data_IF_319364535454
#
_entry.id   IF_319364535454
#
_cell.length_a   1.000
_cell.length_b   1.000
_cell.length_c   1.000
_cell.angle_alpha   90.00
_cell.angle_beta   90.00
_cell.angle_gamma   90.00
#
_symmetry.space_group_name_H-M   'P 1'
#
loop_
_entity.id
_entity.type
_entity.pdbx_description
1 polymer ?
#
# COMPACT_ATOMS: atom_id res chain seq x y z
N UNK A 1 44.21 -17.67 -7.08
CA UNK A 1 42.75 -18.45 -8.22
C UNK A 1 41.89 -16.94 -8.50
N UNK A 2 42.31 -16.37 -9.50
CA UNK A 2 41.23 -15.32 -10.26
C UNK A 2 39.66 -16.35 -10.05
N UNK A 3 38.60 -15.55 -10.00
CA UNK A 3 37.33 -15.29 -9.12
C UNK A 3 36.98 -15.73 -10.95
N UNK A 4 35.85 -16.37 -11.53
CA UNK A 4 35.46 -16.27 -12.63
C UNK A 4 34.08 -15.00 -12.01
N UNK A 5 34.03 -14.09 -12.66
CA UNK A 5 32.71 -13.56 -12.75
C UNK A 5 31.62 -14.38 -13.20
N UNK A 6 30.88 -13.59 -12.27
CA UNK A 6 28.77 -14.59 -11.98
C UNK A 6 28.62 -13.86 -13.61
N UNK A 7 27.76 -15.08 -14.30
CA UNK A 7 26.71 -14.67 -15.42
C UNK A 7 25.98 -12.80 -15.34
N UNK A 8 26.51 -12.11 -15.98
CA UNK A 8 25.47 -11.13 -15.84
C UNK A 8 24.59 -11.46 -17.27
N UNK A 9 23.68 -11.07 -16.95
CA UNK A 9 22.46 -11.04 -18.57
C UNK A 9 22.05 -9.58 -18.16
N UNK A 10 22.30 -9.05 -19.66
CA UNK A 10 22.37 -7.43 -19.98
C UNK A 10 21.18 -7.63 -20.65
N UNK A 11 20.07 -6.78 -20.19
CA UNK A 11 18.65 -6.25 -21.16
C UNK A 11 18.63 -5.04 -21.73
N UNK A 12 18.89 -5.46 -23.01
CA UNK A 12 18.84 -4.32 -23.75
C UNK A 12 17.34 -3.94 -24.13
N UNK A 13 16.94 -2.42 -24.48
CA UNK A 13 15.36 -2.67 -24.90
C UNK A 13 15.43 -2.90 -26.66
N UNK A 14 14.36 -3.60 -26.79
CA UNK A 14 14.16 -3.51 -28.69
C UNK A 14 13.97 -1.93 -28.48
N UNK A 15 14.27 -1.79 -30.13
CA UNK A 15 14.17 -0.35 -31.05
C UNK A 15 12.58 -0.74 -31.35
N UNK A 16 12.16 -1.70 -31.76
CA UNK A 16 11.04 -2.18 -32.12
C UNK A 16 9.81 -2.99 -31.37
N UNK A 17 8.77 -2.84 -31.16
CA UNK A 17 7.62 -3.89 -30.62
C UNK A 17 7.02 -4.48 -31.60
N UNK A 18 7.66 -6.27 -31.99
CA UNK A 18 6.74 -7.48 -32.84
C UNK A 18 5.61 -7.29 -32.27
N UNK A 19 5.37 -7.01 -30.76
CA UNK A 19 4.10 -7.23 -30.38
C UNK A 19 2.99 -5.85 -30.03
N UNK A 20 3.54 -5.02 -31.08
CA UNK A 20 2.23 -3.74 -31.57
C UNK A 20 1.21 -4.42 -31.82
N UNK A 21 -0.30 -5.19 -31.13
CA UNK A 21 -1.23 -4.98 -31.46
C UNK A 21 -1.96 -4.33 -32.44
N UNK A 22 -2.56 -4.69 -33.78
CA UNK A 22 -2.99 -3.90 -34.53
C UNK A 22 -3.93 -2.64 -33.87
N UNK A 23 -3.56 -1.45 -34.33
CA UNK A 23 -4.41 -0.47 -33.70
C UNK A 23 -6.11 -0.40 -33.77
N UNK A 24 -6.57 -1.26 -33.56
CA UNK A 24 -7.78 -1.80 -33.68
C UNK A 24 -8.64 -1.78 -32.67
N UNK A 25 -9.03 -0.65 -31.60
CA UNK A 25 -9.82 -1.02 -30.44
C UNK A 25 -10.51 -0.54 -30.92
N UNK A 26 -11.76 -1.62 -30.90
CA UNK A 26 -13.34 -1.46 -31.00
C UNK A 26 -14.08 -0.17 -30.71
N UNK A 27 -14.57 0.48 -31.26
CA UNK A 27 -15.26 1.76 -30.78
C UNK A 27 -16.28 1.95 -29.79
N UNK A 28 -16.72 0.33 -29.75
CA UNK A 28 -18.02 0.29 -28.56
C UNK A 28 -17.42 -0.07 -27.35
N UNK A 29 -18.19 0.82 -26.15
CA UNK A 29 -18.36 0.58 -25.01
C UNK A 29 -17.86 -0.60 -24.16
N UNK A 30 -17.35 -0.84 -23.37
CA UNK A 30 -16.89 -2.10 -23.27
C UNK A 30 -18.29 -2.64 -22.23
N UNK A 31 -18.52 -3.99 -21.98
CA UNK A 31 -20.05 -4.14 -21.94
C UNK A 31 -19.99 -4.44 -20.70
N UNK A 32 -18.91 -3.92 -19.78
CA UNK A 32 -20.16 -3.78 -18.39
C UNK A 32 -20.17 -2.29 -17.88
N UNK A 33 -19.70 -1.26 -19.20
CA UNK A 33 -20.54 0.21 -19.13
C UNK A 33 -21.99 0.22 -18.54
N UNK A 34 -22.43 0.45 -17.85
CA UNK A 34 -24.06 1.15 -17.64
C UNK A 34 -24.61 1.46 -18.70
N UNK A 35 -25.75 1.57 -18.60
CA UNK A 35 -26.16 2.65 -19.31
C UNK A 35 -28.15 2.73 -18.73
N UNK A 36 -28.51 4.04 -19.17
CA UNK A 36 -29.95 4.18 -18.63
C UNK A 36 -30.33 4.61 -17.57
N UNK A 37 -30.89 4.00 -16.61
CA UNK A 37 -31.29 3.89 -15.25
C UNK A 37 -30.13 2.98 -14.17
N UNK A 38 -29.59 2.58 -14.61
CA UNK A 38 -28.88 1.47 -14.00
C UNK A 38 -27.28 2.70 -14.01
N UNK A 39 -27.43 3.68 -14.49
CA UNK A 39 -26.13 4.44 -14.67
C UNK A 39 -26.21 5.54 -14.17
N UNK A 40 -27.80 5.92 -13.81
CA UNK A 40 -27.98 7.27 -13.23
C UNK A 40 -28.63 6.53 -11.92
N UNK A 41 -28.56 5.33 -11.70
CA UNK A 41 -28.75 5.05 -9.69
C UNK A 41 -26.91 5.32 -9.33
N UNK A 42 -25.95 4.86 -10.15
CA UNK A 42 -24.69 4.47 -10.09
C UNK A 42 -24.79 5.72 -9.54
N UNK A 43 -24.89 6.93 -10.47
CA UNK A 43 -24.11 8.05 -10.63
C UNK A 43 -24.81 8.10 -8.88
N UNK A 44 -26.18 8.39 -8.69
CA UNK A 44 -26.63 8.64 -7.43
C UNK A 44 -26.50 8.15 -6.26
N UNK A 45 -25.72 7.09 -6.39
CA UNK A 45 -25.23 6.43 -5.03
C UNK A 45 -23.73 7.28 -4.91
N UNK A 46 -22.80 7.38 -6.30
CA UNK A 46 -21.48 8.18 -5.56
C UNK A 46 -21.77 9.67 -5.55
N UNK A 47 -22.34 10.11 -5.91
CA UNK A 47 -22.47 11.08 -5.39
C UNK A 47 -23.38 11.49 -3.60
N UNK A 48 -24.00 10.70 -3.29
CA UNK A 48 -24.22 10.50 -2.07
C UNK A 48 -22.99 10.47 -0.79
N UNK A 49 -22.20 9.32 -1.82
CA UNK A 49 -21.01 8.99 -1.11
C UNK A 49 -19.66 10.19 -1.14
N UNK A 50 -20.10 10.91 -1.41
CA UNK A 50 -19.13 12.11 -1.83
C UNK A 50 -19.69 12.95 -0.79
N UNK A 51 -21.10 12.90 -0.77
CA UNK A 51 -21.86 14.26 0.00
C UNK A 51 -21.62 13.62 1.47
N UNK A 52 -21.90 12.60 1.84
CA UNK A 52 -21.53 11.94 3.19
C UNK A 52 -20.09 11.87 3.50
N UNK A 53 -18.87 12.05 2.89
CA UNK A 53 -17.81 11.83 2.87
C UNK A 53 -17.16 13.33 3.09
N UNK A 54 -17.34 14.34 2.15
CA UNK A 54 -17.24 16.05 1.94
C UNK A 54 -17.22 16.76 3.85
N UNK A 55 -17.81 15.94 4.89
CA UNK A 55 -17.62 16.82 6.10
C UNK A 55 -16.54 16.36 6.55
N UNK A 56 -16.11 15.05 6.93
CA UNK A 56 -14.78 14.22 6.99
C UNK A 56 -13.83 14.76 6.99
N UNK A 57 -13.45 14.78 5.26
CA UNK A 57 -12.79 15.23 4.61
C UNK A 57 -12.69 16.58 4.79
N UNK A 58 -13.44 17.97 5.08
CA UNK A 58 -12.70 19.31 5.39
C UNK A 58 -12.37 19.05 7.05
N UNK A 59 -12.67 18.37 7.41
CA UNK A 59 -12.78 18.21 8.91
C UNK A 59 -11.37 17.61 9.51
N UNK A 60 -10.70 16.41 8.63
CA UNK A 60 -9.28 16.46 8.58
C UNK A 60 -8.55 17.01 8.02
N UNK A 61 -8.75 17.69 7.04
CA UNK A 61 -7.69 18.74 6.08
C UNK A 61 -7.36 20.07 7.31
N UNK A 62 -8.54 20.49 7.99
CA UNK A 62 -8.57 21.40 9.05
C UNK A 62 -7.59 21.16 10.25
N UNK A 63 -7.92 19.56 10.77
CA UNK A 63 -6.98 19.68 11.87
C UNK A 63 -5.51 19.19 11.46
N UNK A 64 -5.20 18.61 10.51
CA UNK A 64 -3.71 17.73 10.04
C UNK A 64 -3.19 19.09 9.39
N UNK A 65 -3.38 19.71 8.43
CA UNK A 65 -3.04 20.60 7.34
C UNK A 65 -2.52 19.84 6.23
N UNK A 66 -2.81 18.74 6.20
CA UNK A 66 -1.88 17.98 4.97
C UNK A 66 -2.80 17.67 3.82
N UNK A 67 -3.01 17.06 2.76
CA UNK A 67 -3.98 16.58 2.07
C UNK A 67 -4.73 15.31 2.71
N UNK A 68 -6.47 15.66 2.13
CA UNK A 68 -7.33 14.35 2.65
C UNK A 68 -6.87 13.64 1.53
N UNK A 69 -7.17 12.01 1.93
CA UNK A 69 -7.56 10.84 0.81
C UNK A 69 -8.63 10.47 0.83
N UNK A 70 -9.37 10.29 -0.57
CA UNK A 70 -10.41 9.45 -0.85
C UNK A 70 -10.05 8.18 -1.42
N UNK A 71 -11.25 7.29 -0.94
CA UNK A 71 -10.70 5.85 -1.51
C UNK A 71 -11.65 6.00 -2.20
N UNK A 72 -11.79 4.97 -3.82
CA UNK A 72 -12.79 4.84 -4.80
C UNK A 72 -12.49 3.46 -4.71
N UNK A 73 -13.68 2.30 -4.64
CA UNK A 73 -13.65 1.02 -4.96
C UNK A 73 -14.14 1.03 -6.42
N UNK A 74 -13.27 -0.12 -7.58
CA UNK A 74 -12.96 -0.13 -8.46
C UNK A 74 -13.41 -1.11 -9.24
N UNK A 75 -14.24 -1.85 -9.99
CA UNK A 75 -14.63 -3.05 -10.59
C UNK A 75 -13.47 -3.64 -11.35
N UNK A 76 -13.34 -5.02 -11.24
CA UNK A 76 -12.32 -5.45 -11.97
C UNK A 76 -11.73 -5.24 -13.13
N UNK A 77 -12.90 -5.25 -14.12
CA UNK A 77 -12.90 -4.71 -15.41
C UNK A 77 -12.25 -3.28 -15.83
N UNK A 78 -12.59 -2.42 -15.17
CA UNK A 78 -11.88 -1.02 -15.11
C UNK A 78 -10.47 -0.94 -14.40
N UNK A 79 -9.87 -1.98 -13.97
CA UNK A 79 -8.69 -1.84 -13.59
C UNK A 79 -7.36 -1.94 -14.11
N UNK A 80 -8.22 -2.52 -15.78
CA UNK A 80 -6.96 -2.19 -16.46
C UNK A 80 -6.35 -0.98 -16.97
N UNK A 81 -4.99 -0.59 -17.00
CA UNK A 81 -4.91 0.55 -17.35
C UNK A 81 -5.25 1.34 -18.60
N UNK A 82 -5.63 0.94 -19.40
CA UNK A 82 -6.44 1.36 -20.21
C UNK A 82 -7.58 2.45 -19.94
N UNK A 83 -8.17 2.22 -18.91
CA UNK A 83 -9.44 2.28 -17.65
C UNK A 83 -9.28 3.03 -16.79
N UNK A 84 -8.11 2.84 -15.71
CA UNK A 84 -7.89 3.75 -15.06
C UNK A 84 -7.62 5.19 -15.02
N UNK A 85 -7.33 5.34 -16.49
CA UNK A 85 -7.07 7.24 -16.75
C UNK A 85 -8.41 7.87 -16.70
N UNK A 86 -9.44 6.97 -17.33
CA UNK A 86 -11.15 7.54 -17.32
C UNK A 86 -11.32 7.86 -15.82
N UNK A 87 -11.29 6.91 -15.29
CA UNK A 87 -11.50 6.80 -13.65
C UNK A 87 -10.90 8.13 -12.71
N UNK A 88 -9.28 8.28 -12.78
CA UNK A 88 -8.52 8.78 -12.62
C UNK A 88 -9.30 10.26 -12.68
N UNK A 89 -9.23 10.82 -14.16
CA UNK A 89 -9.86 11.56 -14.57
C UNK A 89 -11.19 12.73 -14.02
N UNK A 90 -11.79 11.28 -13.90
CA UNK A 90 -13.33 11.79 -13.32
C UNK A 90 -13.34 11.87 -11.62
N UNK A 91 -12.07 11.43 -10.87
CA UNK A 91 -11.93 12.02 -9.17
C UNK A 91 -11.15 13.05 -9.51
N UNK A 92 -10.42 13.68 -9.98
CA UNK A 92 -9.20 14.96 -10.12
C UNK A 92 -10.05 15.76 -10.42
N UNK A 93 -11.35 15.77 -10.59
CA UNK A 93 -11.46 17.05 -10.70
C UNK A 93 -11.41 17.69 -12.48
N UNK A 94 -11.32 19.27 -12.00
CA UNK A 94 -10.14 19.92 -13.34
C UNK A 94 -8.94 20.19 -13.25
N UNK A 95 -8.46 19.36 -11.92
CA UNK A 95 -6.69 19.88 -11.52
C UNK A 95 -5.75 18.52 -12.46
N UNK A 96 -4.56 18.54 -12.27
CA UNK A 96 -3.67 17.39 -12.25
C UNK A 96 -4.13 16.18 -11.97
N UNK A 97 -3.50 14.98 -12.58
CA UNK A 97 -3.34 13.63 -11.69
C UNK A 97 -3.28 13.97 -10.22
N UNK A 98 -4.12 13.40 -9.65
CA UNK A 98 -4.19 13.90 -8.12
C UNK A 98 -3.83 11.98 -7.62
N UNK A 99 -4.17 10.94 -8.63
CA UNK A 99 -3.86 9.87 -8.31
C UNK A 99 -2.58 9.25 -7.42
N UNK A 100 -3.07 8.96 -5.95
CA UNK A 100 -1.76 8.60 -5.25
C UNK A 100 -1.31 7.05 -5.91
N UNK A 101 -2.16 6.10 -6.05
CA UNK A 101 -1.58 4.74 -6.69
C UNK A 101 -3.16 3.76 -6.04
N UNK A 102 -3.08 2.57 -6.47
CA UNK A 102 -3.76 1.31 -5.96
C UNK A 102 -3.11 1.07 -4.60
N UNK A 103 -4.68 0.43 -4.09
CA UNK A 103 -3.93 -0.66 -2.57
C UNK A 103 -5.40 -1.75 -2.68
N UNK A 104 -4.82 -2.87 -1.87
CA UNK A 104 -5.29 -4.02 -2.21
C UNK A 104 -5.51 -4.69 -3.48
N UNK A 105 -6.82 -5.12 -4.16
CA UNK A 105 -6.87 -5.63 -5.34
C UNK A 105 -7.26 -4.39 -6.04
N UNK A 106 -8.53 -3.65 -6.07
CA UNK A 106 -9.74 -2.61 -6.51
C UNK A 106 -9.33 -1.20 -6.22
N UNK A 107 -8.37 -1.12 -5.17
CA UNK A 107 -9.29 0.22 -4.39
C UNK A 107 -7.93 1.65 -4.74
N UNK A 108 -8.70 2.78 -5.58
CA UNK A 108 -7.77 4.05 -6.07
C UNK A 108 -8.03 5.39 -5.06
N UNK A 109 -6.56 5.34 -4.67
CA UNK A 109 -6.52 6.36 -3.49
C UNK A 109 -6.27 7.60 -4.41
N UNK A 110 -6.80 8.64 -3.89
CA UNK A 110 -6.59 10.23 -4.52
C UNK A 110 -6.83 11.24 -3.68
N UNK A 111 -5.41 11.92 -3.87
CA UNK A 111 -5.39 13.08 -2.92
C UNK A 111 -6.76 14.45 -3.36
N UNK A 112 -7.06 14.43 -1.78
CA UNK A 112 -7.47 15.74 -1.93
C UNK A 112 -7.32 17.38 -1.31
N UNK A 113 -6.71 18.08 -2.31
CA UNK A 113 -5.61 19.19 -1.93
C UNK A 113 -6.81 20.54 -1.37
N UNK A 114 -7.92 20.57 -2.22
CA UNK A 114 -8.74 21.35 -1.85
C UNK A 114 -10.22 21.04 -1.45
N UNK A 115 -11.47 21.58 -0.28
CA UNK A 115 -12.61 21.12 -0.77
C UNK A 115 -13.61 21.20 -2.04
N UNK A 116 -13.03 22.69 -2.56
CA UNK A 116 -14.02 22.76 -4.07
C UNK A 116 -13.43 21.14 -5.08
N UNK A 117 -12.65 20.35 -4.78
CA UNK A 117 -12.40 19.08 -5.63
C UNK A 117 -13.27 18.82 -5.77
N UNK A 118 -14.36 17.90 -4.34
CA UNK A 118 -14.97 16.99 -3.99
C UNK A 118 -16.38 17.89 -4.88
N UNK A 119 -16.68 18.86 -5.15
CA UNK A 119 -17.75 19.70 -5.84
C UNK A 119 -17.45 19.24 -7.10
N UNK A 120 -16.05 19.65 -7.88
CA UNK A 120 -15.54 19.31 -9.54
C UNK A 120 -16.11 17.90 -9.49
N UNK A 121 -15.61 17.00 -8.69
CA UNK A 121 -15.93 15.08 -8.63
C UNK A 121 -17.20 15.61 -9.11
N UNK A 122 -18.25 16.27 -7.98
CA UNK A 122 -19.84 15.47 -8.12
C UNK A 122 -20.06 16.14 -9.44
N UNK A 123 -19.70 17.60 -9.96
CA UNK A 123 -19.81 17.57 -11.45
C UNK A 123 -19.84 16.64 -12.52
N UNK A 124 -18.51 16.25 -12.51
CA UNK A 124 -18.04 14.94 -13.16
C UNK A 124 -19.32 14.35 -13.32
N UNK A 125 -19.65 13.72 -12.08
CA UNK A 125 -20.71 12.52 -12.51
C UNK A 125 -21.87 12.78 -12.59
N UNK A 126 -22.23 14.17 -12.21
CA UNK A 126 -23.22 14.47 -13.23
C UNK A 126 -23.59 14.70 -14.33
N UNK A 127 -22.31 14.95 -15.31
CA UNK A 127 -21.64 14.35 -16.69
C UNK A 127 -22.04 12.94 -17.17
N UNK A 128 -23.40 12.61 -17.27
CA UNK A 128 -23.33 10.70 -17.69
C UNK A 128 -22.94 10.72 -19.16
N UNK A 129 -23.01 11.20 -19.94
CA UNK A 129 -22.54 11.31 -21.00
C UNK A 129 -21.43 10.77 -21.43
N UNK A 130 -20.72 12.36 -20.76
CA UNK A 130 -19.34 12.04 -21.06
C UNK A 130 -18.62 11.11 -20.37
N UNK A 131 -19.23 11.10 -18.66
CA UNK A 131 -18.53 10.41 -17.75
C UNK A 131 -18.68 8.75 -17.95
N UNK A 132 -20.45 8.09 -19.05
CA UNK A 132 -20.53 7.03 -18.77
C UNK A 132 -19.59 5.76 -17.93
N UNK A 133 -19.08 5.67 -18.56
CA UNK A 133 -17.00 4.54 -18.36
C UNK A 133 -16.53 4.70 -17.12
N UNK A 134 -16.31 6.18 -16.53
CA UNK A 134 -15.64 5.82 -15.37
C UNK A 134 -16.77 5.88 -14.01
N UNK A 135 -17.96 6.09 -14.36
CA UNK A 135 -18.70 6.32 -13.26
C UNK A 135 -19.75 5.01 -12.91
N UNK A 136 -19.06 3.88 -14.36
CA UNK A 136 -20.33 2.56 -14.35
C UNK A 136 -18.26 1.52 -13.58
N UNK A 137 -17.48 2.29 -13.68
CA UNK A 137 -16.05 1.09 -13.58
C UNK A 137 -16.05 1.45 -12.16
N UNK A 138 -16.55 2.75 -10.81
CA UNK A 138 -16.41 2.98 -9.91
C UNK A 138 -18.02 2.36 -8.82
N UNK A 139 -17.65 2.04 -8.29
CA UNK A 139 -18.87 1.49 -7.37
C UNK A 139 -18.92 1.90 -5.96
N UNK A 140 -17.73 2.19 -5.64
CA UNK A 140 -18.10 2.86 -4.00
C UNK A 140 -17.01 4.10 -4.25
N UNK A 141 -17.45 5.52 -3.49
CA UNK A 141 -16.16 6.56 -2.99
C UNK A 141 -16.58 6.64 -1.21
N UNK A 142 -15.28 6.35 -1.38
CA UNK A 142 -15.38 6.47 0.92
C UNK A 142 -14.27 7.55 1.00
N UNK A 143 -14.01 8.09 2.36
CA UNK A 143 -13.00 8.73 2.65
C UNK A 143 -11.77 7.34 3.31
N UNK A 144 -11.17 7.64 2.74
CA UNK A 144 -9.79 6.59 3.12
C UNK A 144 -8.99 6.61 4.37
N UNK A 145 -9.00 5.50 5.42
CA UNK A 145 -8.46 5.54 6.69
C UNK A 145 -7.49 4.16 6.61
N UNK A 146 -6.12 4.35 7.47
CA UNK A 146 -5.17 3.97 7.50
C UNK A 146 -5.92 2.27 7.36
N UNK A 147 -4.79 1.42 6.61
CA UNK A 147 -5.23 -0.09 6.32
C UNK A 147 -4.32 -0.59 7.75
N UNK A 148 -5.41 -1.27 8.86
CA UNK A 148 -4.99 -1.73 9.91
C UNK A 148 -4.70 -3.35 9.95
N UNK A 149 -3.48 -3.44 9.97
CA UNK A 149 -3.32 -5.32 9.45
C UNK A 149 -2.09 -5.53 11.03
N UNK A 150 -2.82 -5.67 11.69
CA UNK A 150 -2.58 -6.58 13.07
C UNK A 150 -3.09 -7.62 13.56
N UNK A 151 -2.41 -9.18 13.33
CA UNK A 151 -2.43 -10.00 13.95
C UNK A 151 -2.42 -10.29 15.54
N UNK A 152 -1.84 -11.27 15.90
CA UNK A 152 -1.40 -11.38 17.52
C UNK A 152 0.13 -10.88 17.87
N UNK A 153 0.03 -9.59 17.81
CA UNK A 153 1.39 -9.28 18.81
C UNK A 153 1.51 -8.92 20.37
N UNK A 154 2.54 -9.74 20.16
CA UNK A 154 2.91 -9.77 22.22
C UNK A 154 3.70 -8.62 21.95
N UNK A 155 3.48 -8.43 23.87
CA UNK A 155 4.40 -7.46 24.21
C UNK A 155 5.90 -7.59 23.99
N UNK A 156 6.29 -6.16 24.34
CA UNK A 156 8.53 -6.43 24.83
C UNK A 156 8.31 -6.87 25.99
N UNK A 157 9.55 -6.89 26.18
CA UNK A 157 9.67 -6.84 27.82
C UNK A 157 9.82 -5.76 28.65
N UNK A 158 9.46 -4.44 27.95
CA UNK A 158 8.64 -3.48 28.66
C UNK A 158 7.30 -3.36 29.14
N UNK A 159 6.46 -4.50 28.43
CA UNK A 159 4.83 -4.73 28.27
C UNK A 159 4.25 -3.81 27.34
N UNK A 160 5.26 -2.97 26.25
CA UNK A 160 4.93 -2.61 24.80
C UNK A 160 4.92 -2.88 23.78
N UNK A 161 3.49 -2.52 23.15
CA UNK A 161 3.48 -2.96 21.55
C UNK A 161 4.43 -2.20 20.31
N UNK A 162 5.16 -2.84 19.62
CA UNK A 162 5.81 -2.32 18.32
C UNK A 162 5.01 -2.70 17.50
N UNK A 163 4.90 -1.50 16.81
CA UNK A 163 3.97 -1.47 15.64
C UNK A 163 4.86 -0.99 14.04
N UNK A 164 4.80 -1.33 12.74
CA UNK A 164 4.99 -0.41 11.50
C UNK A 164 3.73 0.36 11.05
N UNK A 165 4.14 1.58 10.69
CA UNK A 165 3.49 2.55 10.34
C UNK A 165 4.74 2.87 9.22
N UNK A 166 4.06 2.70 7.97
CA UNK A 166 3.57 3.28 6.64
C UNK A 166 2.68 4.28 6.34
N UNK A 167 3.85 5.67 6.37
CA UNK A 167 3.16 7.33 5.46
C UNK A 167 2.75 7.15 4.31
N UNK A 168 1.42 7.33 3.92
CA UNK A 168 1.22 7.69 2.52
C UNK A 168 1.81 8.50 1.47
N UNK A 169 2.45 8.30 0.56
CA UNK A 169 3.54 8.50 -0.76
C UNK A 169 2.29 9.54 -1.71
N UNK A 170 2.46 10.49 -1.80
CA UNK A 170 1.66 11.69 -2.45
C UNK A 170 2.08 11.76 -3.92
N UNK A 171 2.89 11.74 -4.11
CA UNK A 171 3.73 11.45 -5.54
C UNK A 171 4.41 13.12 -4.87
N UNK A 172 4.94 13.39 -4.17
CA UNK A 172 5.08 15.17 -4.15
C UNK A 172 6.46 15.43 -2.99
N UNK A 173 7.41 15.41 -3.15
CA UNK A 173 8.32 15.40 -2.12
C UNK A 173 7.70 16.36 -1.20
N UNK A 174 7.42 17.85 -1.04
CA UNK A 174 7.06 18.83 -0.23
C UNK A 174 6.22 18.36 0.65
N UNK A 175 4.85 17.56 -0.19
CA UNK A 175 3.94 17.11 1.03
C UNK A 175 4.46 15.93 1.49
N UNK A 176 5.27 15.01 1.32
CA UNK A 176 5.47 13.64 1.62
C UNK A 176 6.29 14.57 2.70
N UNK A 177 7.39 15.64 2.83
CA UNK A 177 8.23 15.88 3.93
C UNK A 177 6.91 16.74 5.03
N UNK A 178 6.68 17.24 4.38
CA UNK A 178 5.51 18.08 5.68
C UNK A 178 4.62 16.74 6.08
N UNK A 179 4.02 16.01 5.74
CA UNK A 179 3.10 14.42 6.41
C UNK A 179 4.01 14.21 7.32
N UNK A 180 5.36 13.63 6.74
CA UNK A 180 6.29 13.57 7.56
C UNK A 180 6.92 14.34 9.12
N UNK A 181 6.76 15.84 8.97
CA UNK A 181 7.07 16.64 10.15
C UNK A 181 5.65 16.47 10.94
N UNK A 182 4.46 16.84 10.33
CA UNK A 182 3.22 16.83 11.47
C UNK A 182 3.05 15.51 11.64
N UNK A 183 3.17 14.13 11.11
CA UNK A 183 2.94 12.85 11.99
C UNK A 183 4.34 12.93 13.07
N UNK A 184 5.33 13.20 12.70
CA UNK A 184 6.40 13.59 13.93
C UNK A 184 5.82 14.42 15.40
N UNK A 185 5.14 15.27 15.16
CA UNK A 185 4.78 16.23 16.08
C UNK A 185 3.67 15.97 16.30
N UNK A 186 2.81 15.02 15.89
CA UNK A 186 1.29 14.55 16.12
C UNK A 186 1.15 13.48 17.29
N UNK A 187 2.85 12.78 16.93
CA UNK A 187 3.02 11.50 17.93
C UNK A 187 3.33 11.44 19.42
N UNK A 188 4.51 13.06 19.34
CA UNK A 188 4.87 13.06 20.25
C UNK A 188 4.01 14.30 21.53
N UNK A 189 2.47 14.36 20.93
CA UNK A 189 2.10 15.32 21.49
C UNK A 189 0.47 14.26 22.19
N UNK A 190 1.11 12.67 21.85
CA UNK A 190 0.29 11.80 22.25
C UNK A 190 0.60 10.71 23.83
N UNK A 191 0.03 10.77 24.56
CA UNK A 191 -0.05 10.00 25.65
C UNK A 191 0.08 8.56 25.38
N UNK A 192 1.43 7.73 25.57
CA UNK A 192 1.38 6.41 25.34
C UNK A 192 1.31 5.82 24.10
N UNK A 193 1.84 7.18 23.01
CA UNK A 193 2.82 6.59 21.66
C UNK A 193 3.88 7.43 21.73
N UNK A 194 5.09 6.54 21.10
CA UNK A 194 6.39 6.99 20.94
C UNK A 194 6.96 6.83 19.34
N UNK A 195 7.54 7.51 18.93
CA UNK A 195 8.38 7.23 17.41
C UNK A 195 10.38 6.74 17.86
N UNK A 196 9.92 5.37 18.12
CA UNK A 196 11.31 4.48 18.00
C UNK A 196 12.22 5.06 17.22
N UNK A 197 12.33 4.33 15.91
CA UNK A 197 12.81 5.16 14.82
C UNK A 197 12.16 4.91 13.53
N UNK A 198 12.71 5.64 12.59
CA UNK A 198 12.53 5.43 11.29
C UNK A 198 13.46 5.30 10.02
N UNK A 199 13.48 4.29 9.31
CA UNK A 199 14.14 3.09 8.46
C UNK A 199 13.76 3.67 7.02
N UNK A 200 14.80 3.75 6.36
CA UNK A 200 14.37 4.02 4.86
C UNK A 200 15.03 2.89 4.01
N UNK A 201 13.87 2.00 3.63
CA UNK A 201 14.22 0.95 2.74
C UNK A 201 14.60 1.43 1.58
N UNK A 202 13.58 1.81 0.83
CA UNK A 202 14.05 2.37 -0.46
C UNK A 202 13.86 3.79 -0.75
N UNK A 203 14.05 4.31 -1.69
CA UNK A 203 13.54 5.62 -2.01
C UNK A 203 12.05 6.20 -2.17
N UNK A 204 11.01 4.93 -2.55
CA UNK A 204 9.61 5.31 -1.99
C UNK A 204 9.15 3.95 -1.17
N UNK A 205 10.37 3.79 0.02
CA UNK A 205 9.60 3.17 0.99
C UNK A 205 10.51 3.39 2.18
N UNK A 206 10.24 4.01 3.45
CA UNK A 206 9.99 4.55 4.42
C UNK A 206 8.75 4.15 5.86
N UNK A 207 9.74 3.56 6.62
CA UNK A 207 9.03 2.72 8.22
C UNK A 207 9.38 3.54 9.07
N UNK A 208 8.08 3.86 10.03
CA UNK A 208 8.50 4.16 11.28
C UNK A 208 7.82 2.99 11.79
N UNK A 209 8.77 2.62 13.29
CA UNK A 209 8.87 1.87 14.24
C UNK A 209 8.35 2.51 15.12
N UNK A 210 6.84 2.62 15.34
CA UNK A 210 5.96 2.93 16.40
C UNK A 210 5.80 2.27 18.30
N UNK A 211 5.97 2.79 19.37
CA UNK A 211 5.92 1.99 20.19
C UNK A 211 4.40 2.86 20.92
N UNK A 212 3.15 1.91 21.48
CA UNK A 212 2.41 1.91 22.01
C UNK A 212 2.58 1.39 23.46
N UNK A 213 2.05 2.08 24.31
CA UNK A 213 1.67 1.12 25.76
C UNK A 213 0.40 0.11 25.38
N UNK A 214 -0.56 0.35 24.76
CA UNK A 214 -1.79 -0.61 24.83
C UNK A 214 -2.07 -0.62 23.38
N UNK A 215 -2.75 -1.65 23.10
CA UNK A 215 -3.49 -1.60 21.92
C UNK A 215 -4.87 -1.37 21.72
N UNK A 216 -5.29 -0.50 22.50
CA UNK A 216 -6.21 0.81 22.18
C UNK A 216 -6.08 2.14 21.42
N UNK A 217 -4.36 2.51 21.54
CA UNK A 217 -3.84 3.43 21.21
C UNK A 217 -3.72 3.17 19.87
N UNK A 218 -3.74 2.42 19.22
CA UNK A 218 -4.18 1.63 17.66
C UNK A 218 -4.90 3.09 17.01
N UNK A 219 -6.35 3.00 17.84
CA UNK A 219 -7.59 3.91 17.40
C UNK A 219 -7.09 5.17 17.24
N UNK A 220 -6.09 5.65 18.33
CA UNK A 220 -5.37 7.02 18.12
C UNK A 220 -4.88 7.31 16.97
N UNK A 221 -3.91 5.92 15.88
CA UNK A 221 -3.28 6.20 14.87
C UNK A 221 -4.25 6.17 13.65
N UNK A 222 -5.27 5.73 14.02
CA UNK A 222 -5.79 5.76 12.70
C UNK A 222 -6.82 7.28 12.28
N UNK A 223 -6.98 8.25 13.60
CA UNK A 223 -7.24 9.54 13.28
C UNK A 223 -6.29 10.41 12.06
N UNK A 224 -4.76 9.68 12.20
CA UNK A 224 -4.07 10.57 11.07
C UNK A 224 -4.25 10.77 9.96
N UNK A 225 -4.95 11.21 8.78
CA UNK A 225 -4.72 11.10 7.66
C UNK A 225 -3.56 10.72 6.82
N UNK A 226 -2.25 11.09 7.33
CA UNK A 226 -1.26 10.87 6.89
C UNK A 226 -1.05 9.33 6.51
N UNK A 227 -1.32 8.50 7.52
CA UNK A 227 -0.50 7.08 7.78
C UNK A 227 -1.23 6.11 6.49
N UNK A 228 -0.92 5.44 5.99
CA UNK A 228 -0.90 4.66 4.67
C UNK A 228 -1.73 3.25 5.87
N UNK A 229 -0.54 2.54 6.44
CA UNK A 229 -1.04 1.52 7.30
C UNK A 229 -0.49 1.36 8.67
N UNK A 230 -0.60 0.58 9.25
CA UNK A 230 -0.31 0.01 10.35
C UNK A 230 -0.20 -1.15 10.58
N UNK A 231 0.78 -1.66 11.16
CA UNK A 231 1.29 -2.99 10.74
C UNK A 231 2.23 -3.64 11.89
N UNK A 232 1.90 -4.97 11.78
CA UNK A 232 2.85 -5.86 13.53
C UNK A 232 4.05 -5.73 12.50
N UNK A 233 5.55 -4.79 13.68
CA UNK A 233 6.28 -5.16 13.22
C UNK A 233 7.16 -7.00 13.49
N UNK A 234 7.42 -7.16 11.72
CA UNK A 234 8.27 -8.32 11.65
C UNK A 234 9.76 -8.43 12.83
N UNK A 235 9.38 -9.71 13.73
CA UNK A 235 10.45 -10.10 14.66
C UNK A 235 11.55 -11.02 13.91
N UNK A 236 12.64 -10.68 13.94
CA UNK A 236 13.35 -12.38 13.78
C UNK A 236 14.14 -13.03 15.56
N UNK A 237 13.65 -13.61 15.76
CA UNK A 237 14.62 -14.69 16.73
C UNK A 237 14.95 -15.31 16.79
N UNK A 238 16.00 -14.64 16.88
CA UNK A 238 17.12 -15.63 16.40
C UNK A 238 17.43 -16.79 17.23
N UNK A 239 17.51 -18.24 17.23
CA UNK A 239 17.25 -19.19 18.27
C UNK A 239 18.84 -19.57 17.81
N UNK A 240 19.46 -19.61 18.66
CA UNK A 240 20.85 -20.03 18.74
C UNK A 240 20.12 -21.32 18.69
N UNK A 241 21.27 -22.11 17.83
CA UNK A 241 21.06 -23.54 18.46
C UNK A 241 22.46 -24.15 18.62
N UNK A 242 22.22 -24.21 19.76
CA UNK A 242 23.32 -24.55 20.87
C UNK A 242 22.37 -25.73 21.86
N UNK A 243 22.36 -26.64 21.06
CA UNK A 243 22.62 -28.47 21.45
C UNK A 243 21.99 -29.22 20.19
N UNK A 244 22.76 -29.64 19.74
CA UNK A 244 22.58 -30.88 19.19
C UNK A 244 23.06 -31.84 20.34
N UNK A 245 21.78 -32.26 20.94
CA UNK A 245 22.58 -33.39 22.17
C UNK A 245 23.35 -34.25 21.79
N UNK A 246 25.04 -34.42 21.90
CA UNK A 246 25.93 -34.83 21.61
C UNK A 246 25.85 -36.51 21.69
N UNK A 247 25.19 -36.98 20.05
CA UNK A 247 24.96 -37.91 19.95
C UNK A 247 26.72 -38.49 19.62
N UNK A 248 27.20 -39.05 20.55
CA UNK A 248 28.52 -39.78 20.69
C UNK A 248 28.08 -41.07 19.72
N UNK A 249 28.55 -40.54 18.24
CA UNK A 249 28.63 -41.87 17.26
C UNK A 249 29.48 -42.71 18.13
N UNK A 250 29.22 -43.70 18.69
CA UNK A 250 29.68 -44.87 18.99
C UNK A 250 30.56 -45.34 17.51
N UNK A 251 31.95 -45.25 17.65
CA UNK A 251 32.22 -45.62 16.41
C UNK A 251 32.72 -46.93 16.75
N UNK A 252 32.40 -47.95 15.99
CA UNK A 252 32.10 -49.60 16.33
C UNK A 252 34.18 -49.63 16.40
N UNK A 253 34.56 -50.42 17.27
CA UNK A 253 35.69 -51.18 16.69
C UNK A 253 35.85 -52.36 16.49
N UNK A 254 37.14 -52.35 15.48
CA UNK A 254 37.21 -53.61 14.85
C UNK A 254 37.22 -54.62 15.29
N UNK A 255 36.74 -55.80 14.83
CA UNK A 255 36.39 -57.19 15.29
C UNK A 255 37.68 -57.72 15.28
N UNK A 256 37.98 -58.23 16.50
CA UNK A 256 39.04 -59.09 16.20
C UNK A 256 38.87 -60.50 15.22
N UNK A 257 39.72 -60.70 14.28
CA UNK A 257 39.70 -61.76 13.31
C UNK A 257 38.98 -61.09 12.20
N UNK A 258 38.70 -59.70 11.63
CA UNK A 258 38.18 -59.39 10.32
C UNK A 258 39.40 -58.95 10.01
N UNK A 259 39.58 -58.91 8.61
CA UNK A 259 40.61 -58.35 7.82
C UNK A 259 39.73 -56.94 6.99
N UNK A 260 40.28 -55.72 7.50
CA UNK A 260 39.82 -54.22 7.06
C UNK A 260 40.73 -53.69 6.23
N UNK A 261 39.99 -53.26 4.91
CA UNK A 261 41.47 -52.62 3.73
C UNK A 261 41.84 -51.66 4.17
N UNK A 262 43.35 -51.60 4.03
CA UNK A 262 44.26 -50.83 4.52
C UNK A 262 43.99 -49.28 3.27
N UNK A 263 43.77 -48.01 3.64
CA UNK A 263 43.53 -47.34 2.67
C UNK A 263 45.19 -46.23 2.76
N UNK A 264 45.86 -47.08 1.71
CA UNK A 264 46.98 -46.30 2.53
C UNK A 264 47.03 -44.58 1.21
N UNK A 265 47.19 -43.31 1.96
CA UNK A 265 47.03 -42.27 0.88
C UNK A 265 47.96 -41.88 0.26
N UNK A 266 47.53 -41.80 -0.74
CA UNK A 266 48.65 -41.34 -2.35
C UNK A 266 48.93 -39.79 -2.12
#
# INVERSE_FOLDING_TARGET
MKGKPLPIKIFEKRDVDERAVEAGGDKKPPKWVLKGKELKERAMTLKKDLDDSQPIIESRMKKHKIPAIVKACVIDDALAKTHRNDIAQLLSGRGPDYTIGIIGENELLIRIDKPGQLKEVSDNISDLEKNAKAISGVKKIDVFNPNISIGKIVANNEGKFVLKVILVDFNDKRINETNLQYFKRWITNRQGISLDKSVRYSSKLEVHQVVVDSLDKIEDLTDFSGILSVEEMPRMEGIEDDFFPGTWIEVPNPEENVEYPIIESV
#
